data_IF_010009176979
#
_entry.id   IF_010009176979
#
_cell.length_a   1.000
_cell.length_b   1.000
_cell.length_c   1.000
_cell.angle_alpha   90.00
_cell.angle_beta   90.00
_cell.angle_gamma   90.00
#
_symmetry.space_group_name_H-M   'P 1'
#
loop_
_entity.id
_entity.type
_entity.pdbx_description
1 polymer ?
#
# COMPACT_ATOMS: atom_id res chain seq x y z
N UNK A 1 -16.78 16.28 -2.04
CA UNK A 1 -16.87 14.53 -1.21
C UNK A 1 -16.52 13.63 -2.88
N UNK A 2 -14.79 13.11 -2.82
CA UNK A 2 -14.99 12.47 -3.83
C UNK A 2 -14.99 11.05 -3.70
N UNK A 3 -15.23 11.04 -5.06
CA UNK A 3 -15.52 9.12 -4.86
C UNK A 3 -14.86 8.50 -6.16
N UNK A 4 -14.35 7.03 -5.40
CA UNK A 4 -13.09 6.68 -6.58
C UNK A 4 -13.07 4.96 -6.51
N UNK A 5 -13.38 4.81 -7.78
CA UNK A 5 -14.20 3.57 -8.81
C UNK A 5 -12.78 2.35 -9.32
N UNK A 6 -12.91 1.52 -9.02
CA UNK A 6 -12.29 0.16 -10.03
C UNK A 6 -13.31 -0.80 -10.49
N UNK A 7 -12.74 -1.21 -11.96
CA UNK A 7 -14.17 -2.43 -12.05
C UNK A 7 -12.65 -3.52 -11.90
N UNK A 8 -12.46 -4.47 -10.93
CA UNK A 8 -12.16 -5.76 -10.98
C UNK A 8 -12.83 -7.21 -11.57
N UNK A 9 -12.06 -8.03 -12.54
CA UNK A 9 -12.86 -8.72 -13.48
C UNK A 9 -11.81 -10.11 -13.50
N UNK A 10 -12.83 -11.02 -13.23
CA UNK A 10 -12.15 -12.33 -13.18
C UNK A 10 -13.17 -12.98 -14.51
N UNK A 11 -12.36 -14.14 -15.38
CA UNK A 11 -13.25 -14.62 -16.34
C UNK A 11 -13.09 -16.13 -16.05
N UNK A 12 -13.69 -17.19 -16.16
CA UNK A 12 -13.69 -18.66 -16.63
C UNK A 12 -14.43 -18.87 -17.77
N UNK A 13 -13.77 -19.32 -18.79
CA UNK A 13 -13.99 -20.15 -20.05
C UNK A 13 -15.02 -20.95 -20.04
N UNK A 14 -16.33 -20.83 -20.70
CA UNK A 14 -17.16 -21.85 -20.40
C UNK A 14 -16.39 -23.42 -20.33
N UNK A 15 -17.30 -24.16 -19.91
CA UNK A 15 -16.97 -26.00 -19.69
C UNK A 15 -15.53 -26.19 -18.94
N UNK A 16 -14.95 -24.57 -18.34
CA UNK A 16 -13.86 -25.21 -17.46
C UNK A 16 -13.99 -25.51 -16.38
N UNK A 17 -13.91 -26.52 -15.77
CA UNK A 17 -13.92 -26.77 -13.83
C UNK A 17 -13.74 -25.53 -13.20
N UNK A 18 -14.70 -26.05 -12.77
CA UNK A 18 -14.26 -24.53 -10.93
C UNK A 18 -14.15 -25.64 -9.83
N UNK A 19 -13.35 -26.12 -9.32
CA UNK A 19 -12.21 -26.41 -8.42
C UNK A 19 -11.88 -25.31 -7.53
N UNK A 20 -11.36 -25.73 -6.17
CA UNK A 20 -10.87 -24.35 -5.33
C UNK A 20 -9.24 -24.67 -5.45
N UNK A 21 -8.73 -26.02 -6.19
CA UNK A 21 -7.26 -26.13 -5.91
C UNK A 21 -6.78 -25.39 -7.49
N UNK A 22 -7.88 -25.84 -8.74
CA UNK A 22 -7.08 -25.47 -9.63
C UNK A 22 -7.30 -24.15 -10.21
N UNK A 23 -8.74 -23.27 -9.81
CA UNK A 23 -9.61 -22.63 -10.71
C UNK A 23 -8.23 -21.17 -10.62
N UNK A 24 -7.96 -20.87 -11.90
CA UNK A 24 -7.02 -19.81 -12.15
C UNK A 24 -7.46 -18.34 -11.20
N UNK A 25 -6.54 -17.71 -10.37
CA UNK A 25 -6.60 -16.50 -9.59
C UNK A 25 -6.22 -15.03 -10.24
N UNK A 26 -5.65 -15.26 -11.64
CA UNK A 26 -5.50 -14.32 -12.69
C UNK A 26 -6.63 -13.61 -12.81
N UNK A 27 -6.33 -12.18 -12.27
CA UNK A 27 -7.54 -11.36 -13.02
C UNK A 27 -6.87 -9.91 -13.16
N UNK A 28 -7.62 -8.96 -13.57
CA UNK A 28 -7.64 -7.54 -13.76
C UNK A 28 -8.26 -6.54 -12.92
N UNK A 29 -7.71 -5.23 -12.42
CA UNK A 29 -8.38 -4.13 -12.39
C UNK A 29 -8.05 -2.79 -12.87
N UNK A 30 -9.57 -2.55 -13.40
CA UNK A 30 -9.41 -1.15 -14.37
C UNK A 30 -9.35 -0.02 -13.61
N UNK A 31 -8.83 0.82 -13.68
CA UNK A 31 -8.73 2.01 -12.14
C UNK A 31 -9.50 3.33 -13.08
N UNK A 32 -10.24 4.19 -12.78
CA UNK A 32 -10.87 5.36 -13.52
C UNK A 32 -10.60 6.21 -14.64
N UNK A 33 -8.90 5.74 -14.49
CA UNK A 33 -7.47 6.32 -15.54
C UNK A 33 -7.98 5.74 -17.06
N UNK A 34 -8.41 4.40 -17.04
CA UNK A 34 -8.09 3.77 -17.80
C UNK A 34 -6.84 2.86 -17.77
N UNK A 35 -6.06 2.79 -16.14
CA UNK A 35 -4.71 1.84 -16.25
C UNK A 35 -5.54 0.49 -16.02
N UNK A 36 -5.27 -0.18 -16.23
CA UNK A 36 -4.93 -1.92 -16.10
C UNK A 36 -4.03 -2.54 -15.60
N UNK A 37 -4.22 -2.94 -14.23
CA UNK A 37 -3.28 -3.65 -13.28
C UNK A 37 -4.12 -5.30 -13.35
N UNK A 38 -2.55 -5.70 -13.84
CA UNK A 38 -2.48 -7.17 -13.85
C UNK A 38 -2.49 -7.81 -12.28
N UNK A 39 -3.59 -8.55 -11.79
CA UNK A 39 -3.53 -9.02 -10.42
C UNK A 39 -3.79 -10.48 -10.78
N UNK A 40 -3.86 -11.15 -9.15
CA UNK A 40 -3.77 -12.34 -8.78
C UNK A 40 -4.10 -12.48 -7.42
N UNK A 41 -4.40 -13.46 -6.68
CA UNK A 41 -4.32 -13.82 -5.34
C UNK A 41 -2.45 -14.55 -4.55
N UNK A 42 -2.13 -13.94 -3.55
CA UNK A 42 -0.68 -14.11 -3.57
C UNK A 42 -0.36 -15.75 -3.90
N UNK A 43 1.00 -16.22 -3.62
CA UNK A 43 1.35 -17.25 -3.83
C UNK A 43 0.91 -18.47 -3.13
N UNK A 44 0.57 -17.64 -1.57
CA UNK A 44 0.12 -18.43 -0.40
C UNK A 44 -1.34 -19.30 -0.71
N UNK A 45 -1.84 -18.44 -1.74
CA UNK A 45 -3.50 -18.69 -1.77
C UNK A 45 -3.31 -19.19 -3.75
N UNK A 46 -2.65 -20.11 -3.99
CA UNK A 46 -2.13 -20.47 -5.24
C UNK A 46 -2.09 -19.40 -6.60
N UNK A 47 -1.93 -18.39 -6.15
CA UNK A 47 -1.81 -17.42 -7.06
C UNK A 47 -0.53 -16.74 -7.71
N UNK A 48 -0.47 -16.17 -8.76
CA UNK A 48 1.12 -16.15 -9.37
C UNK A 48 1.59 -14.36 -8.65
N UNK A 49 2.89 -15.15 -8.26
CA UNK A 49 4.02 -14.37 -7.63
C UNK A 49 4.37 -13.18 -8.63
N UNK A 50 4.39 -13.02 -9.29
CA UNK A 50 4.39 -12.44 -10.92
C UNK A 50 3.54 -10.42 -11.30
N UNK A 51 2.49 -10.96 -10.22
CA UNK A 51 1.06 -10.04 -10.48
C UNK A 51 1.09 -9.50 -9.19
N UNK A 52 0.46 -8.44 -9.35
CA UNK A 52 0.15 -7.74 -7.98
C UNK A 52 -0.83 -8.42 -6.93
N UNK A 53 -0.83 -8.79 -5.40
CA UNK A 53 -1.96 -9.44 -4.66
C UNK A 53 -2.55 -8.09 -4.37
N UNK A 54 -3.43 -8.32 -3.73
CA UNK A 54 -4.29 -7.26 -2.36
C UNK A 54 -3.85 -7.08 -1.65
N UNK A 55 -2.81 -7.69 -1.07
CA UNK A 55 -2.23 -7.35 0.68
C UNK A 55 -0.91 -6.97 0.24
N UNK A 56 -0.56 -6.90 -0.89
CA UNK A 56 0.72 -6.08 -1.90
C UNK A 56 -0.13 -4.84 -1.53
N UNK A 57 -0.91 -4.65 -2.41
CA UNK A 57 -1.73 -3.42 -2.85
C UNK A 57 -2.00 -2.26 -1.83
N UNK A 58 -2.53 -2.98 -0.69
CA UNK A 58 -2.62 -2.57 0.52
C UNK A 58 -1.21 -1.88 1.20
N UNK A 59 -0.26 -2.64 1.52
CA UNK A 59 1.15 -2.20 1.81
C UNK A 59 1.64 -1.23 0.82
N UNK A 60 1.15 -0.99 -0.34
CA UNK A 60 1.93 -0.28 -1.46
C UNK A 60 0.81 1.03 -1.48
N UNK A 61 -0.38 0.91 -1.26
CA UNK A 61 -0.98 2.55 -1.40
C UNK A 61 -1.08 2.68 -0.03
N UNK A 62 -1.20 2.46 1.39
CA UNK A 62 -0.60 3.16 2.14
C UNK A 62 1.29 3.44 2.57
N UNK A 63 1.85 2.94 1.97
CA UNK A 63 2.88 3.65 2.02
C UNK A 63 2.88 4.47 0.86
N UNK A 64 2.29 4.87 -0.27
CA UNK A 64 2.28 6.32 -1.43
C UNK A 64 1.25 7.12 -0.50
N UNK A 65 0.19 6.93 0.07
CA UNK A 65 -0.50 7.53 0.77
C UNK A 65 0.01 7.94 1.94
N UNK A 66 1.22 7.81 2.56
CA UNK A 66 1.29 8.22 3.71
C UNK A 66 2.68 9.21 2.92
N UNK A 67 3.71 9.05 1.66
CA UNK A 67 5.04 9.62 1.06
C UNK A 67 4.11 10.87 0.57
N UNK A 68 2.67 10.88 -0.34
CA UNK A 68 2.25 12.17 -1.05
C UNK A 68 1.51 12.96 0.27
N UNK A 69 1.69 12.58 1.29
CA UNK A 69 1.20 13.39 2.73
C UNK A 69 2.46 14.41 2.75
N UNK A 70 3.59 13.50 3.56
CA UNK A 70 4.81 14.10 3.73
C UNK A 70 5.55 14.74 2.73
N UNK A 71 5.10 14.51 1.21
CA UNK A 71 5.51 15.66 0.55
C UNK A 71 5.20 17.00 0.67
N UNK A 72 3.73 16.32 0.72
CA UNK A 72 2.69 17.72 0.21
C UNK A 72 3.00 18.42 2.06
N UNK A 73 3.37 17.92 2.91
CA UNK A 73 3.81 19.07 4.06
C UNK A 73 4.90 19.51 4.20
N UNK A 74 6.01 19.01 3.29
CA UNK A 74 7.28 19.17 3.07
C UNK A 74 7.32 20.06 2.37
N UNK A 75 6.59 20.54 1.25
CA UNK A 75 6.56 21.48 0.41
C UNK A 75 5.61 22.89 0.60
N UNK A 76 4.87 22.63 1.45
CA UNK A 76 4.29 23.61 2.59
C UNK A 76 5.08 24.24 3.38
N UNK A 77 6.39 23.44 4.22
CA UNK A 77 7.12 24.43 4.85
C UNK A 77 8.22 24.43 4.09
N UNK A 78 8.37 24.70 2.49
CA UNK A 78 9.82 24.80 1.74
C UNK A 78 10.84 23.87 1.99
N UNK A 79 10.57 22.66 2.47
CA UNK A 79 11.74 21.93 2.30
C UNK A 79 11.69 20.99 1.25
N UNK A 80 12.59 21.30 0.54
CA UNK A 80 12.58 20.44 -0.98
C UNK A 80 13.14 19.00 -0.73
N UNK A 81 12.48 18.48 -1.11
CA UNK A 81 12.62 17.23 -1.26
C UNK A 81 13.12 16.37 -3.01
N UNK A 82 14.27 15.87 -2.71
CA UNK A 82 14.80 14.78 -4.08
C UNK A 82 14.57 13.70 -4.40
N UNK A 83 14.39 13.04 -3.52
CA UNK A 83 14.22 11.50 -3.29
C UNK A 83 13.42 11.24 -2.40
N UNK A 84 12.24 10.17 -2.26
CA UNK A 84 11.33 9.51 -1.39
C UNK A 84 11.49 8.43 -1.29
N UNK A 85 11.75 7.20 -1.29
CA UNK A 85 11.83 5.70 -1.29
C UNK A 85 11.44 4.78 -0.14
N UNK A 86 10.51 3.97 -0.31
CA UNK A 86 9.91 3.63 1.20
C UNK A 86 10.43 1.88 0.25
N UNK A 87 10.34 1.30 1.46
CA UNK A 87 10.74 -0.53 1.69
C UNK A 87 9.38 -0.91 2.75
N UNK A 88 8.17 -1.02 2.27
CA UNK A 88 7.03 -0.77 3.22
C UNK A 88 7.11 -2.54 3.56
N UNK A 89 6.72 -3.06 4.49
CA UNK A 89 6.28 -4.55 4.30
C UNK A 89 4.85 -4.69 5.44
N UNK A 90 3.87 -5.37 5.06
CA UNK A 90 2.79 -6.13 5.87
C UNK A 90 2.89 -7.33 6.15
N UNK A 91 2.33 -7.50 7.28
CA UNK A 91 2.03 -9.05 8.26
C UNK A 91 0.60 -9.68 7.51
N UNK A 92 0.41 -10.85 7.24
CA UNK A 92 -0.85 -11.14 7.26
C UNK A 92 -0.65 -12.74 8.42
N UNK A 93 -1.93 -12.68 9.52
CA UNK A 93 -1.89 -13.73 10.33
C UNK A 93 -3.21 -13.46 11.05
N UNK A 94 -3.84 -14.36 11.93
CA UNK A 94 -4.71 -14.24 12.84
C UNK A 94 -4.83 -13.15 13.50
N UNK A 95 -6.35 -12.31 13.43
CA UNK A 95 -6.41 -10.88 14.64
C UNK A 95 -6.77 -11.96 15.64
N UNK A 96 -6.70 -10.80 16.47
CA UNK A 96 -7.58 -10.91 17.98
C UNK A 96 -9.10 -11.65 18.22
N UNK A 97 -9.79 -11.38 16.95
CA UNK A 97 -11.36 -12.43 16.35
C UNK A 97 -10.88 -13.82 15.79
N UNK A 98 -9.56 -14.18 15.74
CA UNK A 98 -9.10 -15.18 15.40
C UNK A 98 -9.00 -15.37 13.77
N UNK A 99 -9.96 -13.98 12.87
CA UNK A 99 -9.91 -13.85 11.24
C UNK A 99 -8.65 -13.97 10.49
N UNK A 100 -8.00 -14.47 9.49
CA UNK A 100 -7.11 -14.19 8.85
C UNK A 100 -7.06 -12.20 8.39
N UNK A 101 -5.83 -11.74 8.63
CA UNK A 101 -5.90 -10.02 8.21
C UNK A 101 -4.98 -9.41 7.60
N UNK A 102 -4.56 -8.65 7.26
CA UNK A 102 -3.29 -7.89 7.36
C UNK A 102 -3.06 -7.47 8.73
N UNK A 103 -2.43 -7.92 10.14
CA UNK A 103 -2.23 -7.35 10.99
C UNK A 103 -1.14 -6.30 11.90
N UNK A 104 -0.43 -6.14 10.50
CA UNK A 104 0.68 -4.62 10.48
C UNK A 104 0.97 -4.31 9.38
N UNK A 105 1.71 -2.79 9.48
CA UNK A 105 2.46 -2.59 8.46
C UNK A 105 3.29 -1.67 8.71
N UNK A 106 4.60 -1.79 8.57
CA UNK A 106 5.66 -1.18 8.89
C UNK A 106 6.39 -0.20 7.49
N UNK A 107 6.56 1.05 7.20
CA UNK A 107 6.69 1.99 6.67
C UNK A 107 8.25 2.46 7.29
N UNK A 108 9.37 2.18 5.62
CA UNK A 108 10.59 2.56 6.16
C UNK A 108 11.09 3.54 4.89
N UNK A 109 10.41 4.68 5.09
CA UNK A 109 10.89 5.66 4.37
C UNK A 109 12.23 6.42 4.40
N UNK A 110 12.76 6.52 3.45
CA UNK A 110 14.20 6.88 3.01
C UNK A 110 14.33 8.22 2.31
N UNK A 111 14.46 9.08 2.88
CA UNK A 111 14.10 10.85 1.99
C UNK A 111 15.61 11.09 1.71
N UNK A 112 15.80 11.99 0.65
CA UNK A 112 17.00 13.04 0.30
C UNK A 112 16.41 14.36 0.25
N UNK A 113 16.89 15.20 1.27
CA UNK A 113 16.79 16.57 1.03
C UNK A 113 17.85 16.99 -0.07
N UNK A 114 17.31 18.77 -0.28
CA UNK A 114 18.63 19.52 -1.41
C UNK A 114 19.37 19.97 -0.42
N UNK A 115 18.67 20.98 0.23
CA UNK A 115 19.91 21.72 1.01
C UNK A 115 19.47 21.88 2.81
N UNK A 116 18.78 20.97 2.84
CA UNK A 116 18.04 20.80 4.36
C UNK A 116 18.57 19.40 4.93
N UNK A 117 19.45 20.21 6.35
CA UNK A 117 19.93 18.39 7.17
C UNK A 117 18.89 18.83 8.15
N UNK A 118 18.05 17.76 8.26
CA UNK A 118 16.90 17.71 8.71
C UNK A 118 17.73 16.54 9.76
N UNK A 119 17.54 17.18 11.36
CA UNK A 119 17.94 16.32 11.99
C UNK A 119 16.84 15.23 12.67
N UNK A 120 17.33 13.78 12.63
CA UNK A 120 16.40 12.88 13.20
C UNK A 120 14.55 13.05 13.71
N UNK A 121 15.01 13.92 15.11
CA UNK A 121 13.36 14.49 16.12
C UNK A 121 12.96 14.98 14.57
N UNK A 122 13.32 16.17 13.74
CA UNK A 122 12.77 17.03 12.94
C UNK A 122 12.00 16.17 11.59
N UNK A 123 13.12 15.00 11.31
CA UNK A 123 12.45 14.24 10.05
C UNK A 123 10.89 13.30 11.06
N UNK A 124 11.18 13.00 11.95
CA UNK A 124 10.49 11.91 12.88
C UNK A 124 8.81 12.66 13.00
N UNK A 125 8.90 14.34 13.47
CA UNK A 125 8.11 15.29 13.20
C UNK A 125 6.96 15.08 11.72
N UNK A 126 8.18 15.22 10.93
CA UNK A 126 7.08 15.57 9.42
C UNK A 126 6.40 13.90 8.95
N UNK A 127 6.99 12.56 9.27
CA UNK A 127 6.26 11.21 8.93
C UNK A 127 5.44 11.48 10.05
N UNK A 128 5.08 11.65 11.44
CA UNK A 128 4.38 11.78 12.34
C UNK A 128 2.88 12.89 11.88
N UNK A 129 3.55 13.71 11.16
CA UNK A 129 2.36 14.69 10.83
C UNK A 129 1.89 14.20 9.69
N UNK A 130 2.98 13.40 8.90
CA UNK A 130 1.94 12.45 7.37
C UNK A 130 1.22 11.43 7.86
N UNK A 131 1.38 10.65 8.84
CA UNK A 131 1.02 9.47 9.00
C UNK A 131 -0.35 9.90 10.03
N UNK A 132 -0.42 11.00 10.43
CA UNK A 132 -1.92 11.65 11.26
C UNK A 132 -2.98 12.10 10.23
N UNK A 133 -2.39 12.63 9.25
CA UNK A 133 -2.99 13.08 7.87
C UNK A 133 -2.98 11.47 6.50
N UNK A 134 -2.91 10.67 6.53
CA UNK A 134 -2.51 9.65 5.76
C UNK A 134 -4.00 9.37 5.75
N UNK A 135 -5.16 9.23 5.01
CA UNK A 135 -6.62 8.73 5.07
C UNK A 135 -6.16 7.73 4.51
N UNK A 136 -5.62 6.42 4.31
CA UNK A 136 -5.16 5.09 3.86
C UNK A 136 -4.93 4.41 5.21
N UNK A 137 -3.98 4.52 5.80
CA UNK A 137 -3.45 4.84 7.51
C UNK A 137 -4.88 5.11 8.65
N UNK A 138 -5.76 6.00 8.04
CA UNK A 138 -6.39 6.07 8.93
C UNK A 138 -8.24 5.38 8.96
N UNK A 139 -8.05 4.90 7.61
CA UNK A 139 -9.14 4.22 7.26
C UNK A 139 -9.04 2.43 7.77
N UNK A 140 -7.49 1.93 8.06
CA UNK A 140 -7.30 0.84 8.69
C UNK A 140 -7.57 0.26 9.98
N UNK A 141 -8.07 -0.51 10.31
CA UNK A 141 -7.89 -0.82 11.78
C UNK A 141 -6.56 -1.73 12.19
N UNK A 142 -5.22 -1.84 11.30
CA UNK A 142 -4.42 -2.40 11.55
C UNK A 142 -3.34 -1.19 12.07
N UNK A 143 -2.44 -1.61 12.77
CA UNK A 143 -1.77 -0.44 12.61
C UNK A 143 -0.54 -0.03 11.84
N UNK A 144 -0.20 0.72 11.84
CA UNK A 144 1.30 1.06 10.91
C UNK A 144 2.08 2.10 11.38
N UNK A 145 3.18 1.64 11.95
CA UNK A 145 4.24 1.85 12.12
C UNK A 145 5.37 2.81 10.88
N UNK A 146 6.04 3.82 11.43
CA UNK A 146 7.10 4.10 10.82
C UNK A 146 8.61 4.25 11.01
N UNK A 147 9.08 3.91 10.25
CA UNK A 147 10.73 3.37 10.79
C UNK A 147 11.54 4.38 9.78
N UNK A 148 11.63 5.72 9.92
CA UNK A 148 12.61 6.52 8.86
C UNK A 148 14.46 5.93 8.94
N UNK A 149 14.65 5.98 8.16
CA UNK A 149 16.13 5.35 7.67
C UNK A 149 16.56 6.63 7.19
#
# INVERSE_FOLDING_TARGET
MSEYGATVAWHLKPDTPFDYESFNRDHEWTLSGGEVVQASASPDFFGCGNKVNPDEAVVAATSSCHMLTFLAIAAKRGIKVLSYIDRPSGKVEKNSEGRVAITSITLRPKVVFDDADLDGPALQKLHDSAHRNCFVANSLKTPVSIEPA
#
